data_IF_976357476830
#
_entry.id   IF_976357476830
#
_cell.length_a   1.000
_cell.length_b   1.000
_cell.length_c   1.000
_cell.angle_alpha   90.00
_cell.angle_beta   90.00
_cell.angle_gamma   90.00
#
_symmetry.space_group_name_H-M   'P 1'
#
loop_
_entity.id
_entity.type
_entity.pdbx_description
1 polymer ?
#
# COMPACT_ATOMS: atom_id res chain seq x y z
N UNK A 1 11.42 -4.49 0.10
CA UNK A 1 9.59 -5.08 0.21
C UNK A 1 9.32 -5.84 0.65
N UNK A 2 7.89 -6.06 0.71
CA UNK A 2 7.80 -7.27 2.19
C UNK A 2 7.50 -8.22 1.70
N UNK A 3 7.96 -9.22 2.35
CA UNK A 3 8.28 -10.66 2.40
C UNK A 3 6.60 -11.75 2.04
N UNK A 4 5.55 -11.38 2.79
CA UNK A 4 4.58 -12.18 2.27
C UNK A 4 3.80 -12.60 1.46
N UNK A 5 3.77 -11.77 0.23
CA UNK A 5 3.43 -12.45 -1.00
C UNK A 5 4.73 -13.40 -1.70
N UNK A 6 5.80 -13.43 -1.34
CA UNK A 6 6.91 -14.24 -1.90
C UNK A 6 6.37 -15.86 -0.93
N UNK A 7 6.11 -15.85 0.67
CA UNK A 7 5.99 -16.87 1.33
C UNK A 7 4.66 -17.69 1.10
N UNK A 8 3.83 -16.67 0.89
CA UNK A 8 2.50 -17.34 0.28
C UNK A 8 2.49 -17.86 -1.01
N UNK A 9 3.12 -17.62 -1.93
CA UNK A 9 3.83 -18.21 -3.38
C UNK A 9 4.84 -19.46 -2.80
N UNK A 10 5.07 -19.92 -1.93
CA UNK A 10 5.52 -21.46 -1.87
C UNK A 10 6.97 -21.02 -1.10
N UNK A 11 7.82 -19.79 -1.18
CA UNK A 11 9.13 -19.64 -0.87
C UNK A 11 9.72 -20.05 0.41
N UNK A 12 10.43 -20.54 1.01
CA UNK A 12 10.75 -20.56 2.38
C UNK A 12 11.10 -19.07 2.96
N UNK A 13 10.46 -18.81 4.24
CA UNK A 13 10.78 -17.67 4.97
C UNK A 13 12.13 -16.99 4.96
N UNK A 14 13.21 -18.04 5.24
CA UNK A 14 14.79 -17.49 4.74
C UNK A 14 14.92 -17.09 3.76
N UNK A 15 15.04 -17.87 2.46
CA UNK A 15 14.92 -16.75 1.26
C UNK A 15 14.05 -15.86 0.35
N UNK A 16 13.04 -15.30 1.15
CA UNK A 16 11.86 -14.64 0.93
C UNK A 16 12.51 -13.38 1.71
N UNK A 17 13.15 -13.27 3.21
CA UNK A 17 13.87 -12.19 4.24
C UNK A 17 15.19 -11.52 3.04
N UNK A 18 16.31 -12.52 2.63
CA UNK A 18 16.76 -12.45 1.53
C UNK A 18 16.50 -11.31 0.66
N UNK A 19 15.35 -11.31 0.28
CA UNK A 19 15.23 -10.88 -0.82
C UNK A 19 14.11 -9.08 -0.63
N UNK A 20 14.23 -9.28 0.60
CA UNK A 20 13.39 -7.84 1.41
C UNK A 20 14.13 -6.79 0.99
N UNK A 21 13.62 -5.69 0.97
CA UNK A 21 14.30 -4.67 0.59
C UNK A 21 13.56 -3.26 1.20
N UNK A 22 14.01 -2.29 1.36
CA UNK A 22 13.61 -0.93 2.02
C UNK A 22 12.56 -0.15 1.39
N UNK A 23 11.84 0.31 1.39
CA UNK A 23 10.27 0.64 0.95
C UNK A 23 10.11 2.36 2.39
N UNK A 24 9.10 2.88 1.86
CA UNK A 24 8.77 4.14 3.13
C UNK A 24 7.70 4.16 3.35
N UNK A 25 6.76 3.43 2.87
CA UNK A 25 5.61 3.02 3.59
C UNK A 25 5.16 2.38 4.95
N UNK A 26 5.29 3.36 6.12
CA UNK A 26 5.26 2.75 7.74
C UNK A 26 4.29 1.70 7.98
N UNK A 27 4.51 1.33 9.05
CA UNK A 27 3.04 0.35 9.57
C UNK A 27 2.31 -0.99 8.43
N UNK A 28 3.11 -1.19 7.62
CA UNK A 28 2.70 -2.13 6.28
C UNK A 28 3.90 -2.92 5.98
N UNK A 29 3.27 -4.70 6.05
CA UNK A 29 4.51 -5.05 5.60
C UNK A 29 5.75 -5.18 6.25
N UNK A 30 6.38 -6.42 6.43
CA UNK A 30 7.79 -6.62 7.13
C UNK A 30 8.77 -7.30 6.39
N UNK A 31 9.80 -7.79 7.29
CA UNK A 31 10.98 -8.58 6.56
C UNK A 31 10.78 -9.83 7.53
N UNK A 32 9.50 -9.81 8.58
CA UNK A 32 9.56 -11.29 9.41
C UNK A 32 7.91 -11.17 9.19
N UNK A 33 7.47 -12.52 9.94
CA UNK A 33 6.20 -12.87 9.73
C UNK A 33 6.10 -13.00 11.29
N UNK A 34 4.88 -12.21 11.18
CA UNK A 34 4.50 -12.28 12.94
C UNK A 34 3.82 -13.38 12.90
N UNK A 35 3.84 -13.83 14.40
CA UNK A 35 2.85 -14.95 15.07
C UNK A 35 1.40 -14.44 14.98
N UNK A 36 1.16 -13.44 14.58
CA UNK A 36 -0.63 -13.30 14.54
C UNK A 36 -0.81 -13.00 13.19
N UNK A 37 -0.42 -13.30 12.67
CA UNK A 37 -0.66 -13.42 10.64
C UNK A 37 -0.50 -15.08 10.46
N UNK A 38 -1.30 -15.22 10.03
CA UNK A 38 -2.07 -16.98 9.68
C UNK A 38 -2.35 -16.80 8.31
N UNK A 39 -1.34 -16.75 7.36
CA UNK A 39 -1.51 -16.80 6.08
C UNK A 39 -2.21 -17.94 5.41
N UNK A 40 -3.15 -18.91 6.01
CA UNK A 40 -4.24 -19.87 5.55
C UNK A 40 -5.51 -18.63 5.38
N UNK A 41 -5.57 -17.81 6.34
CA UNK A 41 -6.78 -17.18 6.11
C UNK A 41 -7.02 -15.92 4.87
N UNK A 42 -5.56 -15.73 4.53
CA UNK A 42 -4.83 -14.73 3.46
C UNK A 42 -5.71 -15.39 2.20
N UNK A 43 -6.64 -15.23 1.08
CA UNK A 43 -7.12 -15.72 0.23
C UNK A 43 -5.91 -14.90 -1.28
N UNK A 44 -5.64 -13.37 -0.94
CA UNK A 44 -4.99 -12.95 -1.75
C UNK A 44 -3.73 -11.86 -1.65
N UNK A 45 -2.70 -11.53 -2.00
CA UNK A 45 -1.80 -10.48 -1.58
C UNK A 45 -1.34 -9.82 -2.90
N UNK A 46 -1.92 -8.28 -2.67
CA UNK A 46 -1.59 -7.24 -3.77
C UNK A 46 -0.20 -6.59 -3.30
N UNK A 47 0.74 -6.48 -4.60
CA UNK A 47 2.13 -5.64 -4.22
C UNK A 47 1.30 -4.27 -4.44
N UNK A 48 1.55 -3.49 -3.51
CA UNK A 48 1.97 -1.91 -3.80
C UNK A 48 3.44 -1.69 -3.27
N UNK A 49 3.82 -0.65 -4.65
CA UNK A 49 4.89 0.29 -4.04
C UNK A 49 4.80 1.93 -3.56
N UNK A 50 5.80 2.35 -2.78
CA UNK A 50 5.59 3.01 -2.08
C UNK A 50 4.63 4.49 -3.14
N UNK A 51 5.47 4.86 -4.34
CA UNK A 51 4.75 5.39 -5.18
C UNK A 51 3.34 5.96 -5.19
N UNK A 52 2.40 4.29 -5.78
CA UNK A 52 1.22 3.89 -5.46
C UNK A 52 0.29 4.34 -4.47
N UNK A 53 1.38 4.23 -3.52
CA UNK A 53 0.77 4.27 -1.60
C UNK A 53 0.60 5.61 -1.25
N UNK A 54 1.64 6.39 -1.74
CA UNK A 54 1.40 8.32 -1.39
C UNK A 54 0.79 8.94 -2.39
N UNK A 55 0.49 8.26 -3.27
CA UNK A 55 -0.48 9.67 -4.61
C UNK A 55 -1.78 8.64 -4.69
N UNK A 56 -1.99 7.90 -4.04
CA UNK A 56 -3.58 7.05 -3.54
C UNK A 56 -3.71 7.57 -2.15
N UNK A 57 -3.08 7.99 -1.14
CA UNK A 57 -2.96 8.68 0.57
C UNK A 57 -3.74 10.36 -0.28
N UNK A 58 -2.92 10.93 -0.95
CA UNK A 58 -2.88 12.25 -1.33
C UNK A 58 -4.20 12.58 -1.84
N UNK A 59 -4.76 11.26 -3.15
CA UNK A 59 -5.96 11.80 -3.72
C UNK A 59 -6.74 11.32 -2.50
N UNK A 60 -7.12 10.58 -1.74
CA UNK A 60 -7.81 9.87 -0.89
C UNK A 60 -7.98 11.26 0.15
N UNK A 61 -7.19 11.92 0.16
CA UNK A 61 -7.50 13.59 1.13
C UNK A 61 -7.68 14.33 0.30
N UNK A 62 -7.91 14.45 -0.86
CA UNK A 62 -8.27 15.26 -1.57
C UNK A 62 -9.76 15.40 -2.37
N UNK A 63 -9.86 13.87 -2.58
CA UNK A 63 -11.53 13.73 -3.60
C UNK A 63 -11.95 13.41 -2.62
N UNK A 64 -11.92 12.82 -1.07
CA UNK A 64 -12.88 12.20 -0.27
C UNK A 64 -12.60 13.08 1.15
N UNK A 65 -12.09 14.25 1.30
CA UNK A 65 -11.41 14.86 2.73
C UNK A 65 -11.06 13.86 3.81
N UNK A 66 -10.65 12.45 3.63
CA UNK A 66 -10.09 11.31 4.61
C UNK A 66 -8.45 11.77 4.68
N UNK A 67 -8.19 12.16 5.79
CA UNK A 67 -6.88 12.38 5.95
C UNK A 67 -6.22 11.17 6.66
N UNK A 68 -5.88 9.98 6.19
CA UNK A 68 -5.36 8.32 6.40
C UNK A 68 -4.00 8.67 6.13
N UNK A 69 -3.05 7.39 6.89
CA UNK A 69 -1.73 7.07 6.87
C UNK A 69 -1.26 6.78 4.99
N UNK A 70 0.25 6.47 5.33
CA UNK A 70 0.60 5.63 3.76
C UNK A 70 -0.07 4.40 3.76
N UNK A 71 -0.33 3.54 4.57
CA UNK A 71 -1.00 2.05 5.00
C UNK A 71 -1.96 2.49 4.15
N UNK A 72 -2.56 3.58 4.67
CA UNK A 72 -4.05 3.27 4.26
C UNK A 72 -4.31 3.15 2.54
N UNK A 73 -3.44 4.37 2.21
CA UNK A 73 -3.50 4.55 0.57
C UNK A 73 -3.08 2.92 -0.07
N UNK A 74 -2.02 2.57 0.56
CA UNK A 74 -1.22 1.24 0.04
C UNK A 74 -3.01 -0.25 -0.12
N UNK A 75 -3.46 0.09 1.11
CA UNK A 75 -4.55 -0.60 1.10
C UNK A 75 -5.49 -0.79 0.11
N UNK A 76 -6.41 0.62 -0.08
CA UNK A 76 -7.45 1.30 -0.91
C UNK A 76 -6.96 1.07 -2.49
N UNK A 77 -5.40 0.94 -2.82
CA UNK A 77 -4.56 1.19 -4.12
C UNK A 77 -5.14 -0.41 -4.04
N UNK A 78 -4.32 -1.02 -3.29
CA UNK A 78 -4.52 -2.74 -3.84
C UNK A 78 -5.93 -3.24 -3.76
N UNK A 79 -6.32 -3.31 -3.23
CA UNK A 79 -8.28 -2.83 -3.22
C UNK A 79 -8.61 -2.56 -4.44
N UNK A 80 -8.59 -1.53 -5.22
CA UNK A 80 -9.41 -0.81 -6.16
C UNK A 80 -8.89 -1.68 -7.32
N UNK A 81 -7.10 -2.20 -7.60
CA UNK A 81 -5.96 -2.97 -8.55
C UNK A 81 -7.34 -4.17 -8.59
N UNK A 82 -6.83 -4.65 -7.51
CA UNK A 82 -7.64 -6.34 -7.23
C UNK A 82 -8.99 -6.77 -8.00
N UNK A 83 -9.86 -5.64 -7.56
CA UNK A 83 -11.32 -5.72 -7.81
C UNK A 83 -10.97 -5.34 -9.55
N UNK A 84 -10.11 -4.50 -9.97
CA UNK A 84 -10.27 -4.38 -11.68
C UNK A 84 -9.73 -5.81 -12.21
N UNK A 85 -8.61 -6.19 -11.81
CA UNK A 85 -8.14 -7.58 -12.13
C UNK A 85 -8.53 -8.60 -12.30
N UNK A 86 -9.85 -8.76 -11.41
CA UNK A 86 -10.84 -9.62 -11.41
C UNK A 86 -12.12 -9.80 -11.32
N UNK A 87 -12.44 -8.44 -12.41
CA UNK A 87 -13.92 -8.08 -12.69
C UNK A 87 -14.50 -8.13 -11.70
N UNK A 88 -13.98 -7.37 -10.48
CA UNK A 88 -14.95 -7.67 -9.36
C UNK A 88 -16.27 -6.47 -9.49
N UNK A 89 -17.03 -6.67 -9.76
CA UNK A 89 -18.63 -5.61 -10.08
C UNK A 89 -19.71 -6.13 -9.09
N UNK A 90 -20.37 -5.21 -8.85
CA UNK A 90 -21.88 -4.86 -7.78
C UNK A 90 -21.63 -5.38 -6.44
N UNK A 91 -20.50 -5.22 -5.80
CA UNK A 91 -20.42 -5.76 -4.98
C UNK A 91 -19.98 -5.17 -3.50
N UNK A 92 -19.86 -5.03 -2.30
CA UNK A 92 -18.99 -3.87 -1.11
C UNK A 92 -17.63 -4.12 -0.74
N UNK A 93 -16.66 -3.49 -1.01
CA UNK A 93 -15.52 -4.00 -0.32
C UNK A 93 -15.50 -3.16 0.69
N UNK A 94 -14.41 -3.73 2.29
CA UNK A 94 -14.04 -3.22 3.26
C UNK A 94 -12.38 -2.74 3.19
N UNK A 95 -12.43 -1.37 3.24
CA UNK A 95 -11.14 -0.93 3.46
C UNK A 95 -10.48 -1.12 4.69
N UNK A 96 -9.45 -1.43 5.42
CA UNK A 96 -9.47 -0.82 6.82
C UNK A 96 -8.03 0.14 6.43
N UNK A 97 -8.21 1.16 7.39
CA UNK A 97 -7.45 2.73 7.31
C UNK A 97 -6.75 2.40 8.73
N UNK A 98 -5.72 2.10 8.85
CA UNK A 98 -5.10 1.79 10.56
C UNK A 98 -4.44 3.00 11.36
N UNK A 99 -4.26 4.15 9.87
CA UNK A 99 -4.00 5.31 11.31
C UNK A 99 -4.29 6.83 10.53
N UNK A 100 -3.73 7.52 11.13
CA UNK A 100 -4.32 9.18 10.74
C UNK A 100 -3.49 9.47 10.21
N UNK A 101 -3.36 10.56 8.56
CA UNK A 101 -2.06 11.52 7.71
C UNK A 101 -1.94 12.34 8.98
N UNK A 102 -2.01 12.87 10.32
CA UNK A 102 -1.67 13.81 10.95
C UNK A 102 -0.18 13.45 11.39
N UNK A 103 0.10 12.39 11.12
CA UNK A 103 1.67 12.00 11.45
C UNK A 103 2.56 12.15 10.18
N UNK A 104 2.30 12.35 8.97
CA UNK A 104 2.61 12.47 7.95
C UNK A 104 2.48 13.51 7.14
N UNK A 105 2.25 14.79 7.51
CA UNK A 105 2.33 16.07 7.03
C UNK A 105 3.60 16.57 6.86
N UNK A 106 4.63 16.29 7.32
CA UNK A 106 5.94 16.67 7.18
C UNK A 106 6.81 15.55 6.27
N UNK A 107 5.92 14.96 5.77
CA UNK A 107 6.10 13.83 4.90
C UNK A 107 5.51 13.36 3.27
N UNK A 108 4.24 12.30 3.64
CA UNK A 108 3.45 12.32 2.08
C UNK A 108 2.72 13.37 1.95
N UNK A 109 2.35 14.35 3.01
CA UNK A 109 1.58 15.41 2.39
C UNK A 109 2.51 16.82 2.25
N UNK A 110 3.90 16.47 2.12
CA UNK A 110 4.99 17.68 1.92
C UNK A 110 5.45 17.54 0.71
N UNK A 111 4.98 18.44 -0.40
CA UNK A 111 5.50 18.19 -1.82
C UNK A 111 7.31 18.50 -1.72
N UNK A 112 8.02 18.84 -0.99
CA UNK A 112 9.45 18.86 -1.25
C UNK A 112 9.87 17.78 -0.64
N UNK A 113 9.26 16.96 0.46
CA UNK A 113 9.72 15.72 1.11
C UNK A 113 9.41 14.89 -0.26
N UNK A 114 8.19 14.83 -0.57
CA UNK A 114 8.30 13.75 -1.90
C UNK A 114 9.06 13.92 -3.71
N UNK A 115 9.22 14.90 -3.71
CA UNK A 115 10.54 14.90 -4.91
C UNK A 115 11.50 14.69 -4.23
N UNK A 116 12.02 15.21 -3.25
CA UNK A 116 13.54 14.70 -2.37
C UNK A 116 13.54 13.55 -2.84
N UNK A 117 12.30 12.38 -2.19
CA UNK A 117 12.72 11.23 -2.36
C UNK A 117 12.49 10.63 -3.43
N UNK A 118 12.10 11.06 -5.01
CA UNK A 118 12.03 10.76 -6.19
C UNK A 118 10.80 10.44 -6.50
N UNK A 119 9.76 10.90 -5.77
CA UNK A 119 8.05 10.49 -6.07
C UNK A 119 7.87 11.75 -6.96
N UNK A 120 6.24 10.97 -7.73
CA UNK A 120 5.61 12.07 -8.80
C UNK A 120 4.69 12.77 -7.41
N UNK A 121 4.57 14.13 -7.43
CA UNK A 121 3.41 15.04 -6.90
C UNK A 121 2.38 14.78 -7.56
N UNK A 122 1.64 14.78 -8.95
CA UNK A 122 0.90 14.11 -9.65
C UNK A 122 0.28 13.15 -9.22
N UNK A 123 -0.68 12.97 -8.06
CA UNK A 123 -1.15 11.96 -7.42
C UNK A 123 -2.49 11.25 -9.23
N UNK A 124 -2.73 12.05 -10.25
CA UNK A 124 -4.03 11.71 -11.08
C UNK A 124 -2.88 11.28 -11.80
N UNK A 125 -1.58 11.45 -12.46
CA UNK A 125 -0.67 10.78 -13.33
C UNK A 125 -0.51 9.07 -12.55
N UNK A 126 0.15 9.37 -11.60
CA UNK A 126 0.30 7.89 -10.56
C UNK A 126 -0.89 6.92 -10.95
N UNK A 127 -2.01 7.75 -10.35
CA UNK A 127 -3.24 6.39 -10.34
C UNK A 127 -3.77 6.10 -12.06
N UNK A 128 -3.25 6.82 -12.76
CA UNK A 128 -4.30 6.75 -14.25
C UNK A 128 -4.06 4.76 -14.76
N UNK A 129 -3.21 4.44 -14.30
CA UNK A 129 -3.41 3.11 -14.27
C UNK A 129 -4.79 2.14 -13.57
N UNK A 130 -5.12 3.14 -12.64
CA UNK A 130 -5.89 2.26 -12.27
C UNK A 130 -7.63 2.68 -12.45
N UNK A 131 -7.92 3.61 -14.15
CA UNK A 131 -9.11 4.33 -15.03
C UNK A 131 -9.26 3.39 -15.75
#
# INVERSE_FOLDING_TARGET
GSIYNLVKKGMSLEEAVKRAHPYLVEGIGEDLLPDTVDLNLVDDIVVVNDQQAFAMTRFLARKEGILAGGSSGAALYGTIKYLKENGVEGKKAVVIFPDTGRNYLTKIFNDEWMLKNGFEIDDEKVLEVLR
#
